data_IF_754904470575
#
_entry.id   IF_754904470575
#
_cell.length_a   1.000
_cell.length_b   1.000
_cell.length_c   1.000
_cell.angle_alpha   90.00
_cell.angle_beta   90.00
_cell.angle_gamma   90.00
#
_symmetry.space_group_name_H-M   'P 1'
#
loop_
_entity.id
_entity.type
_entity.pdbx_description
1 polymer ?
#
# COMPACT_ATOMS: atom_id res chain seq x y z
N UNK A 1 -16.53 22.62 16.92
CA UNK A 1 -15.48 22.31 17.95
C UNK A 1 -14.37 21.54 17.55
N UNK A 2 -13.37 21.62 18.11
CA UNK A 2 -12.20 21.55 17.87
C UNK A 2 -12.18 20.33 18.49
N UNK A 3 -11.56 19.12 17.81
CA UNK A 3 -11.16 17.48 18.29
C UNK A 3 -9.95 17.78 18.74
N UNK A 4 -9.52 17.37 19.68
CA UNK A 4 -8.04 17.42 20.28
C UNK A 4 -7.06 16.40 19.68
N UNK A 5 -6.08 16.58 19.57
CA UNK A 5 -5.06 15.75 18.57
C UNK A 5 -4.33 15.35 19.53
N UNK A 6 -3.76 14.18 20.36
CA UNK A 6 -3.12 13.05 21.05
C UNK A 6 -1.32 13.83 20.65
N UNK A 7 -0.77 14.61 21.04
CA UNK A 7 0.72 15.07 20.87
C UNK A 7 1.44 13.46 20.32
N UNK A 8 1.69 12.99 20.57
CA UNK A 8 2.02 11.28 19.85
C UNK A 8 1.90 11.62 18.29
N UNK A 9 0.52 11.72 17.94
CA UNK A 9 0.23 11.92 16.44
C UNK A 9 1.57 12.55 15.70
N UNK A 10 1.44 13.78 16.47
CA UNK A 10 1.89 15.35 15.82
C UNK A 10 4.09 13.72 16.14
N UNK A 11 4.17 13.56 16.73
CA UNK A 11 5.93 13.21 16.94
C UNK A 11 5.88 12.01 15.95
N UNK A 12 4.54 11.35 15.78
CA UNK A 12 4.78 10.24 14.72
C UNK A 12 4.76 10.31 13.56
N UNK A 13 4.05 11.31 13.17
CA UNK A 13 4.38 12.10 11.74
C UNK A 13 6.12 12.65 11.43
N UNK A 14 6.39 13.95 12.42
CA UNK A 14 7.76 13.95 12.61
C UNK A 14 8.57 12.83 12.32
N UNK A 15 8.94 12.30 13.27
CA UNK A 15 9.75 10.90 12.86
C UNK A 15 9.53 10.01 11.44
N UNK A 16 8.21 9.70 10.66
CA UNK A 16 8.73 9.54 9.60
C UNK A 16 8.53 10.57 8.22
N UNK A 17 8.83 11.37 8.52
CA UNK A 17 9.17 12.39 7.76
C UNK A 17 11.16 12.55 7.27
N UNK A 18 11.33 12.66 8.76
CA UNK A 18 12.41 12.34 9.01
C UNK A 18 13.27 11.20 8.22
N UNK A 19 12.74 10.18 8.67
CA UNK A 19 12.85 8.56 7.89
C UNK A 19 12.67 8.69 6.73
N UNK A 20 13.71 9.27 5.56
CA UNK A 20 13.94 9.41 4.28
C UNK A 20 13.69 8.15 3.21
N UNK A 21 13.39 6.62 3.71
CA UNK A 21 13.84 5.57 2.75
C UNK A 21 12.89 4.66 3.38
N UNK A 22 12.58 4.86 4.41
CA UNK A 22 11.91 3.53 5.25
C UNK A 22 10.27 4.38 5.18
N UNK A 23 9.08 3.58 4.49
CA UNK A 23 7.65 3.31 5.03
C UNK A 23 7.95 2.34 5.97
N UNK A 24 7.27 2.03 6.97
CA UNK A 24 7.27 1.10 7.82
C UNK A 24 6.36 0.20 6.51
N UNK A 25 6.77 -1.07 6.67
CA UNK A 25 5.47 -2.44 6.11
C UNK A 25 4.67 -2.27 7.08
N UNK A 26 3.61 -2.30 6.86
CA UNK A 26 2.21 -2.62 8.06
C UNK A 26 3.01 -3.88 8.89
N UNK A 27 3.17 -3.31 10.14
CA UNK A 27 3.69 -4.94 10.95
C UNK A 27 2.86 -5.82 11.11
N UNK A 28 2.83 -6.70 11.28
CA UNK A 28 1.92 -8.43 10.71
C UNK A 28 0.44 -8.09 12.03
N UNK A 29 0.08 -6.77 12.84
CA UNK A 29 -0.47 -6.72 13.18
C UNK A 29 -1.87 -5.85 13.11
N UNK A 30 -0.89 -5.54 11.82
CA UNK A 30 -2.76 -4.90 10.35
C UNK A 30 -3.67 -6.01 10.88
N UNK A 31 -3.19 -7.39 10.39
CA UNK A 31 -4.24 -8.43 10.36
C UNK A 31 -5.20 -8.69 12.09
N UNK A 32 -4.67 -8.32 12.79
CA UNK A 32 -5.02 -8.41 14.47
C UNK A 32 -5.78 -6.69 14.44
N UNK A 33 -5.65 -5.17 14.07
CA UNK A 33 -6.51 -4.48 14.49
C UNK A 33 -7.34 -3.94 13.59
N UNK A 34 -7.41 -5.31 12.30
CA UNK A 34 -8.50 -4.99 11.31
C UNK A 34 -9.22 -6.13 11.55
N UNK A 35 -10.40 -6.52 11.93
CA UNK A 35 -11.08 -7.85 11.59
C UNK A 35 -12.08 -7.39 10.32
N UNK A 36 -11.72 -7.07 9.48
CA UNK A 36 -12.60 -6.96 8.40
C UNK A 36 -12.85 -8.66 7.40
N UNK A 37 -13.97 -8.15 6.71
CA UNK A 37 -14.65 -9.52 6.16
C UNK A 37 -13.38 -9.74 4.95
N UNK A 38 -12.85 -11.45 5.13
CA UNK A 38 -11.85 -12.13 4.52
C UNK A 38 -12.20 -11.39 2.78
N UNK A 39 -13.19 -11.32 1.77
CA UNK A 39 -13.08 -11.22 0.58
C UNK A 39 -12.52 -9.76 0.34
N UNK A 40 -13.32 -8.68 1.08
CA UNK A 40 -12.78 -7.21 1.08
C UNK A 40 -11.56 -7.59 1.61
N UNK A 41 -10.85 -8.04 2.21
CA UNK A 41 -9.46 -7.98 2.75
C UNK A 41 -8.53 -7.95 1.92
N UNK A 42 -8.97 -9.81 1.05
CA UNK A 42 -8.51 -9.93 -0.28
C UNK A 42 -8.20 -8.73 -1.30
N UNK A 43 -9.18 -8.43 -1.60
CA UNK A 43 -9.87 -7.20 -2.12
C UNK A 43 -8.63 -6.05 -2.49
N UNK A 44 -8.21 -5.61 -1.26
CA UNK A 44 -7.14 -4.63 -1.26
C UNK A 44 -5.60 -4.99 -0.74
N UNK A 45 -5.61 -6.32 -1.22
CA UNK A 45 -3.99 -6.60 -1.48
C UNK A 45 -3.70 -6.13 -2.88
N UNK A 46 -2.60 -5.91 -3.06
CA UNK A 46 -1.84 -5.30 -4.39
C UNK A 46 -1.95 -6.21 -5.70
N UNK A 47 -2.54 -6.27 -6.40
CA UNK A 47 -2.56 -7.13 -7.58
C UNK A 47 -1.54 -7.67 -7.88
N UNK A 48 -1.51 -8.64 -7.75
CA UNK A 48 0.01 -9.21 -8.69
C UNK A 48 -0.56 -9.18 -10.47
N UNK A 49 0.19 -8.96 -11.43
CA UNK A 49 -0.02 -9.41 -12.51
C UNK A 49 0.36 -10.59 -12.68
N UNK A 50 -0.73 -10.85 -13.63
CA UNK A 50 -0.76 -12.49 -13.89
C UNK A 50 0.58 -12.92 -14.43
N UNK A 51 1.22 -14.50 -14.21
CA UNK A 51 2.23 -14.65 -15.17
C UNK A 51 2.07 -14.84 -16.31
N UNK A 52 1.01 -15.15 -17.17
CA UNK A 52 1.13 -15.11 -18.25
C UNK A 52 1.11 -14.20 -19.41
N UNK A 53 0.88 -12.76 -18.42
CA UNK A 53 0.97 -11.76 -18.83
C UNK A 53 2.24 -11.21 -18.87
N UNK A 54 2.84 -11.35 -18.10
CA UNK A 54 4.62 -11.09 -17.43
C UNK A 54 5.18 -11.98 -18.83
N UNK A 55 4.55 -13.30 -18.86
CA UNK A 55 5.60 -14.09 -19.80
C UNK A 55 5.54 -13.43 -21.24
N UNK A 56 4.15 -12.72 -21.91
CA UNK A 56 4.14 -12.36 -22.96
C UNK A 56 4.28 -11.42 -23.32
N UNK A 57 4.99 -10.41 -22.33
CA UNK A 57 5.30 -9.40 -22.53
C UNK A 57 6.97 -9.41 -22.37
N UNK A 58 7.15 -10.23 -21.61
CA UNK A 58 9.03 -10.73 -22.14
C UNK A 58 8.90 -11.09 -23.43
N UNK A 59 8.25 -12.15 -23.93
CA UNK A 59 8.16 -12.56 -24.74
C UNK A 59 8.37 -12.25 -26.36
N UNK A 60 7.50 -10.62 -26.37
CA UNK A 60 6.78 -9.85 -27.50
C UNK A 60 8.08 -8.85 -28.11
N UNK A 61 9.31 -8.68 -26.72
CA UNK A 61 10.00 -8.12 -27.13
C UNK A 61 11.77 -9.05 -28.02
N UNK A 62 11.97 -8.83 -29.07
CA UNK A 62 13.24 -9.17 -29.92
C UNK A 62 14.21 -8.89 -29.08
N UNK A 63 15.13 -9.73 -28.94
CA UNK A 63 16.39 -9.57 -27.85
C UNK A 63 17.15 -8.78 -28.54
N UNK A 64 17.49 -7.90 -28.01
CA UNK A 64 18.54 -6.67 -28.00
C UNK A 64 18.95 -6.32 -26.46
N UNK A 65 19.80 -7.17 -26.13
CA UNK A 65 20.69 -7.25 -24.83
C UNK A 65 20.57 -6.50 -23.88
N UNK A 66 20.16 -5.36 -24.07
CA UNK A 66 19.91 -4.15 -22.83
C UNK A 66 18.27 -3.57 -22.58
N UNK A 67 17.65 -4.08 -22.93
CA UNK A 67 16.16 -3.69 -22.90
C UNK A 67 14.90 -4.30 -22.03
N UNK A 68 15.81 -5.81 -21.54
CA UNK A 68 14.75 -6.71 -20.97
C UNK A 68 14.71 -6.00 -19.45
N UNK A 69 14.88 -4.73 -18.88
CA UNK A 69 15.15 -3.69 -17.70
C UNK A 69 13.97 -2.55 -18.03
N UNK A 70 12.39 -2.69 -17.43
CA UNK A 70 11.54 -1.51 -17.22
C UNK A 70 12.44 -0.61 -17.00
N UNK A 71 12.49 0.85 -18.41
CA UNK A 71 13.03 2.04 -17.62
C UNK A 71 13.08 2.13 -16.24
N UNK A 72 14.20 3.18 -15.49
CA UNK A 72 14.31 3.24 -14.57
C UNK A 72 13.29 3.92 -13.75
N UNK A 73 12.57 5.05 -15.09
CA UNK A 73 11.36 5.60 -14.50
C UNK A 73 9.99 5.13 -14.44
N UNK A 74 9.93 4.07 -15.07
CA UNK A 74 8.89 3.31 -15.43
C UNK A 74 8.61 2.22 -14.15
N UNK A 75 10.26 1.40 -13.53
CA UNK A 75 10.33 1.13 -12.35
C UNK A 75 9.79 1.88 -11.03
N UNK A 76 10.02 3.28 -11.57
CA UNK A 76 10.03 4.22 -9.90
C UNK A 76 8.44 4.52 -10.19
N UNK A 77 7.89 4.63 -11.29
CA UNK A 77 6.34 5.10 -11.54
C UNK A 77 5.58 3.05 -10.54
N UNK A 78 5.60 2.28 -11.64
CA UNK A 78 5.13 0.99 -10.75
C UNK A 78 5.65 0.93 -9.25
N UNK A 79 6.53 1.42 -8.48
CA UNK A 79 6.86 1.28 -7.40
C UNK A 79 6.14 2.50 -6.42
N UNK A 80 5.78 3.64 -7.08
CA UNK A 80 4.74 4.89 -6.47
C UNK A 80 3.50 4.53 -6.14
N UNK A 81 3.39 3.80 -7.96
CA UNK A 81 1.71 3.82 -7.73
C UNK A 81 1.35 2.07 -6.73
N UNK A 82 2.08 1.41 -6.67
CA UNK A 82 2.03 -0.01 -5.48
C UNK A 82 2.00 0.74 -3.76
N UNK A 83 3.13 1.56 -3.87
CA UNK A 83 3.03 2.30 -2.31
C UNK A 83 1.88 3.27 -2.47
N UNK A 84 0.94 3.95 -2.60
CA UNK A 84 0.12 4.67 -3.23
C UNK A 84 -0.81 3.69 -2.73
N UNK A 85 -1.23 2.43 -3.58
CA UNK A 85 -2.03 1.78 -3.44
C UNK A 85 -2.21 0.96 -2.13
N UNK A 86 -0.98 1.02 -1.56
CA UNK A 86 -1.22 0.12 -0.22
C UNK A 86 -1.49 1.36 1.19
N UNK A 87 -1.13 2.52 0.85
CA UNK A 87 -1.76 3.53 1.39
C UNK A 87 -3.62 3.76 2.02
N UNK A 88 -3.74 3.80 0.18
CA UNK A 88 -5.32 3.94 0.14
C UNK A 88 -6.03 2.84 0.86
N UNK A 89 -5.73 1.37 0.59
CA UNK A 89 -6.46 -0.11 1.27
C UNK A 89 -5.72 0.43 2.61
N UNK A 90 -4.94 0.59 3.39
CA UNK A 90 -4.72 0.95 4.52
C UNK A 90 -6.17 2.12 5.12
N UNK A 91 -5.86 2.97 4.79
CA UNK A 91 -7.08 4.44 4.88
C UNK A 91 -8.31 3.61 4.65
N UNK A 92 -8.95 2.64 3.88
CA UNK A 92 -9.98 2.23 3.67
C UNK A 92 -10.39 1.17 5.09
N UNK A 93 -9.49 0.17 5.31
CA UNK A 93 -9.10 -0.49 6.38
C UNK A 93 -9.51 0.46 8.08
N UNK A 94 -9.07 1.67 8.10
CA UNK A 94 -9.29 2.37 9.45
C UNK A 94 -10.30 2.78 9.08
N UNK A 95 -10.88 3.53 7.99
CA UNK A 95 -12.10 3.78 8.06
C UNK A 95 -13.50 3.12 7.88
N UNK A 96 -13.42 2.08 7.63
CA UNK A 96 -14.06 0.78 7.88
C UNK A 96 -14.21 0.09 9.24
N UNK A 97 -13.27 0.31 10.10
CA UNK A 97 -12.83 -0.17 11.54
C UNK A 97 -13.63 1.19 12.24
N UNK A 98 -13.20 2.10 11.91
CA UNK A 98 -13.58 3.33 12.76
C UNK A 98 -15.13 3.71 12.38
N UNK A 99 -15.70 3.34 11.28
CA UNK A 99 -17.38 3.37 10.97
C UNK A 99 -18.07 2.11 11.84
N UNK A 100 -17.68 0.81 12.02
CA UNK A 100 -18.19 0.02 12.78
C UNK A 100 -18.01 0.45 14.13
N UNK A 101 -17.25 0.89 14.76
CA UNK A 101 -17.44 1.58 16.22
C UNK A 101 -18.55 2.40 16.57
N UNK A 102 -18.00 3.29 15.69
CA UNK A 102 -19.12 4.28 15.54
C UNK A 102 -20.98 4.39 15.19
N UNK A 103 -21.03 3.32 15.11
CA UNK A 103 -22.42 2.67 14.71
C UNK A 103 -22.65 1.23 15.77
N UNK A 104 -21.66 1.26 16.54
CA UNK A 104 -21.74 0.10 17.80
C UNK A 104 -22.06 0.84 19.26
N UNK A 105 -22.11 2.35 19.21
CA UNK A 105 -22.66 3.04 20.13
C UNK A 105 -23.82 3.43 19.88
#
# INVERSE_FOLDING_TARGET
DVIPVPKMFENLLNKQWESATSFPTPSNFDKKFFNLETDFSKFLETPQVDEPIVALASASTIPTEAEEALKPEDKKAELALRKAQHSDAWAIKVATAASFFTRAI
#
